data_IF_587122301218
#
_entry.id   IF_587122301218
#
_cell.length_a   1.000
_cell.length_b   1.000
_cell.length_c   1.000
_cell.angle_alpha   90.00
_cell.angle_beta   90.00
_cell.angle_gamma   90.00
#
_symmetry.space_group_name_H-M   'P 1'
#
loop_
_entity.id
_entity.type
_entity.pdbx_description
1 polymer ?
#
# COMPACT_ATOMS: atom_id res chain seq x y z
N UNK A 1 5.69 -11.96 15.19
CA UNK A 1 6.57 -10.90 14.65
C UNK A 1 5.07 -10.03 13.96
N UNK A 2 4.92 -9.20 14.36
CA UNK A 2 2.99 -8.28 14.40
C UNK A 2 3.82 -7.26 12.72
N UNK A 3 3.47 -8.09 11.83
CA UNK A 3 4.04 -7.60 10.11
C UNK A 3 2.99 -6.26 10.37
N UNK A 4 1.69 -5.80 10.47
CA UNK A 4 1.37 -5.36 10.22
C UNK A 4 1.59 -3.67 10.85
N UNK A 5 2.13 -3.86 12.17
CA UNK A 5 2.88 -2.45 13.10
C UNK A 5 4.45 -2.31 12.38
N UNK A 6 5.01 -2.92 11.64
CA UNK A 6 6.26 -3.55 10.94
C UNK A 6 5.89 -2.50 10.04
N UNK A 7 4.77 -2.47 9.00
CA UNK A 7 4.29 -1.87 7.97
C UNK A 7 3.92 -0.50 8.23
N UNK A 8 3.15 -0.25 9.45
CA UNK A 8 2.51 1.06 9.92
C UNK A 8 4.33 1.90 10.38
N UNK A 9 5.10 0.98 11.57
CA UNK A 9 6.04 1.99 11.28
C UNK A 9 6.91 2.51 9.99
N UNK A 10 7.22 1.76 8.89
CA UNK A 10 8.02 1.58 7.99
C UNK A 10 7.24 3.10 7.17
N UNK A 11 6.11 2.71 7.14
CA UNK A 11 5.19 4.31 6.53
C UNK A 11 5.44 5.48 7.13
N UNK A 12 5.13 5.30 8.56
CA UNK A 12 5.43 6.45 9.36
C UNK A 12 6.94 6.70 9.21
N UNK A 13 7.98 6.49 8.87
CA UNK A 13 9.24 6.41 8.92
C UNK A 13 9.19 7.40 7.01
N UNK A 14 8.70 6.94 6.37
CA UNK A 14 8.72 7.06 5.05
C UNK A 14 7.79 8.52 4.98
N UNK A 15 6.41 8.61 5.53
CA UNK A 15 6.10 9.84 5.81
C UNK A 15 6.78 11.26 6.51
N UNK A 16 7.63 11.08 7.14
CA UNK A 16 8.32 11.80 8.08
C UNK A 16 10.07 12.50 7.69
N UNK A 17 10.33 11.11 7.37
CA UNK A 17 11.92 10.71 7.06
C UNK A 17 12.24 10.60 5.94
N UNK A 18 11.89 10.10 5.15
CA UNK A 18 12.16 9.73 3.83
C UNK A 18 13.08 9.48 3.15
N UNK A 19 14.07 10.86 3.10
CA UNK A 19 15.30 10.91 3.00
C UNK A 19 16.50 10.23 3.53
N UNK A 20 16.09 9.73 4.41
CA UNK A 20 16.75 8.54 5.00
C UNK A 20 17.17 7.12 4.46
N UNK A 21 15.82 7.06 3.90
CA UNK A 21 15.36 5.22 3.02
C UNK A 21 14.89 5.21 1.84
N UNK A 22 14.95 6.26 0.90
CA UNK A 22 14.75 6.22 0.07
C UNK A 22 14.63 8.01 -0.92
N UNK A 23 15.19 8.20 -2.16
CA UNK A 23 15.40 8.83 -3.20
C UNK A 23 14.42 10.04 -3.11
N UNK A 24 14.43 11.16 -3.28
CA UNK A 24 13.14 12.26 -3.96
C UNK A 24 11.99 11.62 -5.12
N UNK A 25 10.91 11.56 -4.85
CA UNK A 25 10.06 11.39 -5.83
C UNK A 25 9.03 9.91 -5.42
N UNK A 26 8.05 10.38 -6.01
CA UNK A 26 6.92 9.28 -6.04
C UNK A 26 7.96 7.80 -6.49
N UNK A 27 8.36 7.70 -7.58
CA UNK A 27 9.00 5.94 -8.47
C UNK A 27 10.00 5.82 -7.14
N UNK A 28 11.00 6.49 -6.76
CA UNK A 28 11.53 5.42 -5.78
C UNK A 28 10.94 5.40 -4.11
N UNK A 29 9.68 6.08 -3.63
CA UNK A 29 8.93 5.60 -3.03
C UNK A 29 7.95 4.31 -3.04
N UNK A 30 7.16 4.42 -4.17
CA UNK A 30 6.50 3.08 -4.61
C UNK A 30 7.85 2.07 -4.49
N UNK A 31 8.67 2.18 -5.42
CA UNK A 31 9.44 0.65 -5.49
C UNK A 31 10.30 0.65 -4.20
N UNK A 32 10.17 1.17 -3.33
CA UNK A 32 10.62 0.66 -2.19
C UNK A 32 9.18 0.40 -1.11
N UNK A 33 8.56 0.31 -1.66
CA UNK A 33 7.06 0.05 -0.59
C UNK A 33 6.84 -0.97 -1.07
N UNK A 34 6.35 -1.47 -2.75
CA UNK A 34 6.62 -2.64 -3.40
C UNK A 34 7.60 -3.74 -3.31
N UNK A 35 8.97 -3.75 -3.03
CA UNK A 35 9.87 -4.42 -2.73
C UNK A 35 9.90 -4.45 -1.00
N UNK A 36 9.34 -3.77 0.11
CA UNK A 36 8.95 -4.11 1.12
C UNK A 36 7.96 -4.94 1.31
N UNK A 37 6.68 -4.67 0.37
CA UNK A 37 5.36 -5.55 0.62
C UNK A 37 5.83 -6.90 -0.07
N UNK A 38 6.51 -7.11 -0.82
CA UNK A 38 7.00 -8.44 -1.65
C UNK A 38 7.82 -9.37 -0.62
N UNK A 39 8.60 -8.53 -0.05
CA UNK A 39 9.45 -8.74 1.33
C UNK A 39 8.52 -9.48 2.63
N UNK A 40 7.77 -8.67 2.97
CA UNK A 40 6.48 -8.83 4.00
C UNK A 40 5.72 -10.46 3.54
N UNK A 41 5.30 -10.45 2.22
CA UNK A 41 4.86 -11.82 1.60
C UNK A 41 5.71 -13.05 1.82
N UNK A 42 6.79 -12.92 1.54
CA UNK A 42 7.49 -14.18 1.62
C UNK A 42 7.52 -14.67 3.05
N UNK A 43 8.46 -13.54 3.51
CA UNK A 43 8.54 -13.87 5.34
C UNK A 43 7.65 -14.15 6.26
N UNK A 44 6.68 -13.19 5.95
CA UNK A 44 5.08 -13.18 6.96
C UNK A 44 4.00 -13.90 6.66
N UNK A 45 3.88 -14.23 4.64
CA UNK A 45 2.90 -14.41 4.62
C UNK A 45 1.34 -13.87 4.44
N UNK A 46 2.12 -12.07 4.32
CA UNK A 46 1.23 -11.14 4.27
C UNK A 46 0.84 -10.32 3.39
N UNK A 47 0.33 -10.54 2.38
CA UNK A 47 0.08 -9.88 0.83
C UNK A 47 -0.28 -8.10 0.91
N UNK A 48 0.36 -7.55 1.46
CA UNK A 48 -0.07 -6.32 1.96
C UNK A 48 -0.16 -5.66 0.44
N UNK A 49 0.31 -5.65 -0.71
CA UNK A 49 0.20 -5.18 -2.12
C UNK A 49 -1.29 -5.53 -2.53
N UNK A 50 -1.03 -6.78 -2.70
CA UNK A 50 -2.93 -7.07 -3.18
C UNK A 50 -3.80 -6.64 -2.33
N UNK A 51 -3.90 -6.52 -0.90
CA UNK A 51 -4.85 -6.33 -0.26
C UNK A 51 -4.80 -4.58 -0.19
N UNK A 52 -3.60 -3.91 -0.13
CA UNK A 52 -4.02 -2.67 -0.84
C UNK A 52 -4.54 -1.86 -2.08
N UNK A 53 -4.12 -3.06 -2.99
CA UNK A 53 -4.46 -3.15 -4.86
C UNK A 53 -6.21 -3.03 -4.54
N UNK A 54 -6.86 -4.12 -3.73
CA UNK A 54 -8.29 -4.66 -3.23
C UNK A 54 -8.93 -3.52 -2.69
N UNK A 55 -8.15 -2.83 -1.50
CA UNK A 55 -9.03 -1.93 -1.00
C UNK A 55 -9.04 -0.62 -2.00
N UNK A 56 -8.23 -0.08 -2.78
CA UNK A 56 -8.32 0.93 -3.82
C UNK A 56 -9.58 0.56 -4.54
N UNK A 57 -9.36 -0.85 -5.04
CA UNK A 57 -11.17 -1.05 -6.08
C UNK A 57 -12.54 -0.68 -5.08
N UNK A 58 -12.34 -1.33 -3.68
CA UNK A 58 -13.26 -1.28 -2.93
C UNK A 58 -13.96 0.12 -3.01
N UNK A 59 -12.95 1.00 -2.41
CA UNK A 59 -13.27 2.48 -2.62
C UNK A 59 -13.36 3.44 -3.60
N UNK A 60 -12.73 3.01 -4.69
CA UNK A 60 -13.32 3.97 -6.18
C UNK A 60 -14.60 3.45 -7.10
N UNK A 61 -14.93 1.79 -6.18
CA UNK A 61 -15.73 1.09 -7.05
C UNK A 61 -15.62 0.88 -8.62
N UNK A 62 -14.62 0.93 -9.25
CA UNK A 62 -13.94 0.62 -10.10
C UNK A 62 -12.68 -0.26 -10.03
N UNK A 63 -12.68 -1.09 -10.81
CA UNK A 63 -11.25 -1.68 -11.54
C UNK A 63 -10.59 -1.08 -12.22
N UNK A 64 -9.01 -0.82 -12.30
CA UNK A 64 -8.18 -0.40 -13.12
C UNK A 64 -7.14 -1.66 -13.98
N UNK A 65 -6.70 -1.80 -15.00
CA UNK A 65 -5.82 -2.24 -14.82
C UNK A 65 -4.41 -2.79 -15.02
N UNK A 66 -4.13 -1.58 -14.14
CA UNK A 66 -2.58 -1.21 -13.81
C UNK A 66 -2.36 -1.20 -12.49
N UNK A 67 -0.88 -1.29 -12.28
CA UNK A 67 -0.82 -0.98 -10.87
C UNK A 67 -1.42 -0.17 -9.75
N UNK A 68 -1.55 -0.38 -8.64
CA UNK A 68 -1.82 0.52 -7.95
C UNK A 68 -1.01 2.04 -7.86
N UNK A 69 0.01 2.10 -8.00
CA UNK A 69 1.27 2.89 -7.93
C UNK A 69 0.86 3.99 -9.42
N UNK A 70 0.70 2.81 -10.40
CA UNK A 70 0.19 3.24 -11.69
C UNK A 70 -0.72 4.65 -11.51
N UNK A 71 -2.13 3.73 -11.61
CA UNK A 71 -3.08 4.53 -10.86
C UNK A 71 -2.96 5.39 -10.05
N UNK A 72 -2.27 5.69 -8.88
CA UNK A 72 -2.31 6.81 -8.25
C UNK A 72 -1.73 7.87 -8.80
N UNK A 73 -0.66 7.62 -9.78
CA UNK A 73 0.54 8.44 -10.51
C UNK A 73 -0.62 9.11 -11.21
N UNK A 74 -1.02 8.53 -12.86
CA UNK A 74 -1.87 8.64 -13.84
C UNK A 74 -2.97 8.75 -13.57
N UNK A 75 -4.34 7.86 -13.01
CA UNK A 75 -5.30 8.12 -12.81
C UNK A 75 -6.06 9.52 -12.08
N UNK A 76 -4.70 9.66 -11.01
CA UNK A 76 -6.06 10.35 -9.40
C UNK A 76 -5.22 11.37 -9.94
N UNK A 77 -3.41 11.50 -9.55
CA UNK A 77 -2.86 12.89 -9.37
C UNK A 77 -2.56 12.99 -10.66
N UNK A 78 -3.14 12.82 -11.72
CA UNK A 78 -2.68 13.50 -13.02
C UNK A 78 -1.10 13.71 -13.57
N UNK A 79 -0.58 12.86 -13.59
CA UNK A 79 1.11 12.87 -13.50
C UNK A 79 1.88 13.80 -12.31
N UNK A 80 1.21 14.59 -11.21
CA UNK A 80 1.69 14.95 -10.58
C UNK A 80 2.34 14.62 -9.47
N UNK A 81 3.65 14.46 -9.12
CA UNK A 81 4.47 13.42 -8.45
C UNK A 81 4.18 13.74 -6.79
N UNK A 82 4.23 15.31 -6.74
CA UNK A 82 3.69 15.51 -5.35
C UNK A 82 2.39 15.19 -4.73
N UNK A 83 1.41 15.24 -5.47
CA UNK A 83 -0.05 15.42 -5.31
C UNK A 83 -0.09 13.52 -5.18
N UNK A 84 0.62 12.69 -6.14
CA UNK A 84 0.54 11.06 -5.81
C UNK A 84 1.21 10.72 -4.80
N UNK A 85 2.22 11.24 -3.65
CA UNK A 85 2.65 11.02 -2.89
C UNK A 85 1.96 11.34 -1.53
N UNK A 86 1.44 12.11 -1.66
CA UNK A 86 0.34 13.09 -0.48
C UNK A 86 -0.94 12.12 -0.26
N UNK A 87 -1.43 11.62 -1.73
CA UNK A 87 -2.97 10.54 -1.91
C UNK A 87 -2.05 9.03 -1.24
N UNK A 88 -0.71 9.17 -1.60
CA UNK A 88 -0.16 7.93 -1.36
C UNK A 88 -0.61 7.39 -0.11
N UNK A 89 0.23 8.44 1.00
CA UNK A 89 0.63 8.14 1.85
C UNK A 89 -0.81 8.55 2.93
N UNK A 90 -1.93 9.23 2.45
CA UNK A 90 -3.53 9.16 2.49
C UNK A 90 -4.01 7.82 2.69
N UNK A 91 -4.16 7.29 1.82
CA UNK A 91 -5.03 6.35 1.04
C UNK A 91 -3.98 5.05 2.10
N UNK A 92 -2.72 4.59 2.07
CA UNK A 92 -2.28 4.04 3.51
C UNK A 92 -2.63 4.36 4.89
N UNK A 93 -3.05 5.45 5.23
CA UNK A 93 -2.72 5.47 6.94
C UNK A 93 -4.44 5.01 6.74
N UNK A 94 -5.28 5.42 5.95
CA UNK A 94 -7.12 5.23 5.99
C UNK A 94 -6.65 3.45 5.18
N UNK A 95 -6.15 2.95 5.30
CA UNK A 95 -6.22 1.24 4.14
C UNK A 95 -5.88 0.81 5.88
N UNK A 96 -4.74 1.19 7.13
CA UNK A 96 -4.03 0.66 7.90
C UNK A 96 -5.16 0.93 9.26
N UNK A 97 -5.61 1.64 9.23
CA UNK A 97 -6.95 2.06 10.40
C UNK A 97 -7.98 1.42 10.22
N UNK A 98 -8.77 0.93 8.57
CA UNK A 98 -9.68 0.04 8.04
C UNK A 98 -9.60 -1.45 9.32
N UNK A 99 -8.54 -2.01 9.17
CA UNK A 99 -7.63 -2.77 9.49
C UNK A 99 -8.08 -2.93 11.31
N UNK A 100 -8.26 -2.02 11.92
CA UNK A 100 -7.96 -2.02 13.07
C UNK A 100 -9.27 -2.02 14.26
N UNK A 101 -10.80 -1.48 13.34
CA UNK A 101 -12.50 -1.16 13.48
C UNK A 101 -13.11 -2.54 13.11
N UNK A 102 -12.21 -3.52 12.64
CA UNK A 102 -13.38 -4.72 12.38
C UNK A 102 -12.05 -6.13 11.93
N UNK A 103 -11.54 -6.46 12.26
CA UNK A 103 -10.68 -8.06 12.43
C UNK A 103 -11.32 -8.53 11.41
N UNK A 104 -13.00 -8.61 11.31
CA UNK A 104 -13.90 -9.80 10.30
C UNK A 104 -13.74 -9.60 9.44
N UNK A 105 -13.34 -8.37 8.98
CA UNK A 105 -13.48 -7.69 7.40
C UNK A 105 -12.41 -7.47 6.90
N UNK A 106 -11.20 -7.82 7.50
CA UNK A 106 -10.02 -7.35 7.04
C UNK A 106 -9.71 -8.20 6.01
N UNK A 107 -9.33 -7.25 4.49
CA UNK A 107 -8.59 -8.39 3.73
C UNK A 107 -7.60 -9.36 4.07
N UNK A 108 -6.91 -9.27 4.75
CA UNK A 108 -5.59 -9.85 5.41
C UNK A 108 -5.84 -11.19 5.55
N UNK A 109 -7.39 -11.53 6.23
CA UNK A 109 -7.69 -12.53 7.16
C UNK A 109 -8.00 -13.50 6.25
N UNK A 110 -8.53 -13.14 4.90
CA UNK A 110 -8.56 -14.56 4.09
C UNK A 110 -7.53 -15.03 3.25
N UNK A 111 -7.55 -16.28 3.47
CA UNK A 111 -6.63 -17.09 2.66
C UNK A 111 -6.59 -16.93 1.60
N UNK A 112 -5.38 -16.57 0.65
CA UNK A 112 -5.03 -16.67 -0.64
C UNK A 112 -6.01 -18.01 -0.94
N UNK A 113 -6.86 -17.74 -1.44
CA UNK A 113 -7.36 -19.31 -2.86
C UNK A 113 -6.47 -19.39 -4.06
N UNK A 114 -5.56 -20.19 -4.09
CA UNK A 114 -4.86 -20.49 -5.15
C UNK A 114 -6.10 -21.42 -5.96
N UNK A 115 -6.46 -20.69 -6.98
CA UNK A 115 -7.35 -21.44 -7.73
C UNK A 115 -6.17 -22.44 -8.79
N UNK A 116 -5.65 -23.86 -8.93
CA UNK A 116 -4.90 -24.28 -9.81
C UNK A 116 -5.83 -24.54 -11.45
#
# INVERSE_FOLDING_TARGET
MNAIKNFQTIIWHLKYRRGMYVAEGYLPLVSFLEGYGLALRDVCQVDMFSDFQNWIYTRQKRRFAVSWSSYILIDIAKKDEQKATDILFEWLSEFLAFDLDDPANSPLNQPSETKE
#
